data_IF_313226047025
#
_entry.id   IF_313226047025
#
_cell.length_a   1.000
_cell.length_b   1.000
_cell.length_c   1.000
_cell.angle_alpha   90.00
_cell.angle_beta   90.00
_cell.angle_gamma   90.00
#
_symmetry.space_group_name_H-M   'P 1'
#
loop_
_entity.id
_entity.type
_entity.pdbx_description
1 polymer ?
#
# COMPACT_ATOMS: atom_id res chain seq x y z
N UNK A 1 11.73 -13.01 -0.47
CA UNK A 1 11.25 -12.68 -1.46
C UNK A 1 10.25 -11.43 -1.27
N UNK A 2 10.30 -10.43 -2.21
CA UNK A 2 9.43 -9.20 -2.20
C UNK A 2 8.14 -9.42 -2.43
N UNK A 3 7.07 -8.77 -1.62
CA UNK A 3 5.92 -8.61 -2.08
C UNK A 3 5.61 -7.01 -2.02
N UNK A 4 4.72 -6.37 -2.59
CA UNK A 4 4.35 -5.50 -2.58
C UNK A 4 2.44 -4.93 -3.06
N UNK A 5 2.07 -4.67 -1.92
CA UNK A 5 0.55 -4.41 -2.14
C UNK A 5 0.29 -3.41 -2.53
N UNK A 6 -0.72 -2.87 -3.16
CA UNK A 6 -1.01 -1.67 -3.61
C UNK A 6 -2.23 -1.10 -3.48
N UNK A 7 -2.55 -0.07 -2.54
CA UNK A 7 -3.92 0.46 -2.31
C UNK A 7 -4.04 1.34 -3.01
N UNK A 8 -5.69 1.17 -3.47
CA UNK A 8 -5.37 2.69 -5.07
C UNK A 8 -7.32 2.37 -4.81
N UNK A 9 -7.68 3.92 -5.46
CA UNK A 9 -9.06 3.62 -5.90
C UNK A 9 -9.40 3.56 -7.43
N UNK A 10 -10.58 2.49 -7.95
CA UNK A 10 -10.38 2.33 -9.36
C UNK A 10 -11.06 3.49 -9.69
N UNK A 11 -11.77 4.31 -9.36
CA UNK A 11 -12.44 5.71 -9.23
C UNK A 11 -11.99 7.12 -9.73
N UNK A 12 -10.37 6.78 -8.96
CA UNK A 12 -9.45 7.63 -9.05
C UNK A 12 -8.42 7.96 -9.50
N UNK A 13 -7.45 6.86 -9.65
CA UNK A 13 -6.38 6.79 -9.93
C UNK A 13 -5.63 5.08 -10.61
N UNK A 14 -6.85 4.79 -11.25
CA UNK A 14 -6.29 3.16 -12.13
C UNK A 14 -5.43 3.15 -12.79
N UNK A 15 -5.08 4.46 -14.20
CA UNK A 15 -3.88 4.68 -15.05
C UNK A 15 -2.30 4.16 -14.37
N UNK A 16 -2.74 5.31 -12.92
CA UNK A 16 -1.39 5.53 -12.25
C UNK A 16 -0.64 4.50 -11.30
N UNK A 17 -1.76 3.97 -10.69
CA UNK A 17 -0.98 2.87 -9.91
C UNK A 17 -1.08 1.51 -10.60
N UNK A 18 -1.93 1.37 -11.77
CA UNK A 18 -1.19 0.62 -13.04
C UNK A 18 0.32 0.88 -13.32
N UNK A 19 0.54 2.08 -13.89
CA UNK A 19 1.99 2.85 -14.12
C UNK A 19 3.14 1.83 -12.67
N UNK A 20 2.58 2.88 -11.85
CA UNK A 20 3.40 1.86 -10.73
C UNK A 20 3.40 0.76 -10.75
N UNK A 21 2.52 -0.11 -10.75
CA UNK A 21 2.92 -1.40 -10.54
C UNK A 21 3.63 -2.17 -11.64
N UNK A 22 3.29 -1.96 -13.03
CA UNK A 22 4.00 -2.22 -13.69
C UNK A 22 5.83 -2.15 -14.04
N UNK A 23 5.98 -0.62 -13.14
CA UNK A 23 7.66 -0.77 -13.13
C UNK A 23 8.10 -1.32 -11.47
N UNK A 24 7.56 -1.29 -10.88
CA UNK A 24 7.50 -2.42 -9.37
C UNK A 24 7.89 -3.83 -10.33
N UNK A 25 7.51 -4.76 -10.98
CA UNK A 25 7.01 -5.74 -11.45
C UNK A 25 8.24 -6.09 -11.94
N UNK A 26 8.55 -4.97 -13.04
CA UNK A 26 9.85 -4.71 -14.07
C UNK A 26 11.00 -4.72 -13.30
N UNK A 27 11.06 -4.30 -11.74
CA UNK A 27 12.34 -4.10 -10.80
C UNK A 27 11.94 -5.58 -9.69
N UNK A 28 10.81 -5.87 -9.80
CA UNK A 28 11.28 -7.07 -8.28
C UNK A 28 10.30 -8.40 -9.52
N UNK A 29 10.03 -9.00 -10.17
CA UNK A 29 9.58 -9.81 -11.12
C UNK A 29 8.04 -9.46 -11.00
N UNK A 30 7.72 -10.44 -11.74
CA UNK A 30 6.11 -10.70 -12.20
C UNK A 30 5.13 -11.43 -10.63
N UNK A 31 4.53 -11.13 -10.70
CA UNK A 31 3.26 -11.76 -9.76
C UNK A 31 3.80 -11.00 -8.03
N UNK A 32 4.94 -10.33 -7.99
CA UNK A 32 5.60 -9.45 -6.75
C UNK A 32 4.80 -8.62 -5.78
N UNK A 33 3.63 -7.82 -6.86
CA UNK A 33 3.05 -7.13 -7.07
C UNK A 33 1.25 -7.69 -6.90
N UNK A 34 0.61 -7.55 -5.82
CA UNK A 34 -0.55 -7.58 -5.68
C UNK A 34 -1.74 -6.42 -5.12
N UNK A 35 -2.25 -5.97 -6.47
CA UNK A 35 -2.85 -5.04 -7.11
C UNK A 35 -4.30 -5.12 -7.19
N UNK A 36 -5.12 -5.74 -7.52
CA UNK A 36 -6.62 -5.59 -7.75
C UNK A 36 -7.37 -6.75 -6.62
N UNK A 37 -8.93 -6.47 -6.50
CA UNK A 37 -9.37 -7.56 -5.92
C UNK A 37 -9.72 -8.67 -7.00
N UNK A 38 -9.61 -8.13 -8.54
CA UNK A 38 -9.79 -9.15 -9.68
C UNK A 38 -8.87 -10.42 -9.66
N UNK A 39 -7.64 -9.92 -8.32
CA UNK A 39 -6.85 -11.15 -8.73
C UNK A 39 -7.11 -12.12 -7.98
N UNK A 40 -8.53 -12.10 -6.78
CA UNK A 40 -9.16 -12.73 -6.18
C UNK A 40 -10.00 -13.81 -6.97
N UNK A 41 -9.27 -15.19 -6.62
CA UNK A 41 -10.59 -16.31 -7.67
C UNK A 41 -11.41 -16.52 -7.46
N UNK A 42 -12.59 -16.84 -7.80
CA UNK A 42 -13.83 -17.08 -7.63
C UNK A 42 -13.80 -18.09 -6.36
N UNK A 43 -14.90 -17.83 -5.45
CA UNK A 43 -14.89 -18.77 -4.49
C UNK A 43 -13.74 -18.52 -3.27
N UNK A 44 -13.30 -17.39 -3.86
CA UNK A 44 -12.25 -17.11 -1.82
C UNK A 44 -13.10 -15.91 -1.66
N UNK A 45 -12.63 -15.81 -0.10
CA UNK A 45 -12.83 -14.96 0.66
C UNK A 45 -12.28 -13.50 0.18
N UNK A 46 -12.58 -12.80 0.30
CA UNK A 46 -11.65 -11.26 -0.09
C UNK A 46 -11.12 -10.86 1.11
N UNK A 47 -12.21 -10.96 2.00
CA UNK A 47 -11.04 -10.78 3.44
C UNK A 47 -9.99 -11.57 3.66
N UNK A 48 -10.04 -12.57 3.77
CA UNK A 48 -8.93 -13.52 4.00
C UNK A 48 -8.10 -13.60 3.19
N UNK A 49 -8.17 -13.52 1.71
CA UNK A 49 -7.30 -12.94 0.55
C UNK A 49 -6.15 -11.69 1.11
N UNK A 50 -6.84 -10.67 1.27
CA UNK A 50 -6.09 -9.54 1.47
C UNK A 50 -5.54 -9.20 2.56
N UNK A 51 -5.98 -10.24 4.09
CA UNK A 51 -5.30 -10.26 4.92
C UNK A 51 -3.89 -11.10 4.97
N UNK A 52 -4.02 -12.18 4.16
CA UNK A 52 -3.01 -12.54 3.86
C UNK A 52 -2.29 -12.16 3.00
N UNK A 53 -2.00 -11.35 2.12
CA UNK A 53 -1.24 -10.75 1.05
C UNK A 53 -0.73 -9.47 1.60
N UNK A 54 -1.72 -8.76 2.41
CA UNK A 54 -0.71 -7.63 3.11
C UNK A 54 -0.10 -8.37 4.32
N UNK A 55 -0.18 -9.28 4.88
CA UNK A 55 0.90 -9.89 6.27
C UNK A 55 1.98 -10.19 5.98
N UNK A 56 1.80 -10.74 4.54
CA UNK A 56 3.32 -11.04 3.12
C UNK A 56 3.79 -9.85 2.91
N UNK A 57 3.37 -8.76 3.25
CA UNK A 57 3.77 -7.52 2.35
C UNK A 57 4.82 -6.70 2.54
N UNK A 58 6.26 -7.17 1.79
CA UNK A 58 7.57 -6.07 2.19
C UNK A 58 6.86 -4.65 2.31
N UNK A 59 5.74 -4.40 1.86
CA UNK A 59 5.12 -2.77 1.76
C UNK A 59 3.75 -3.01 1.07
N UNK A 60 2.99 -2.16 1.71
CA UNK A 60 1.65 -0.97 1.24
C UNK A 60 2.14 -0.05 0.90
N UNK A 61 1.32 0.02 -0.53
CA UNK A 61 1.67 1.22 -1.05
C UNK A 61 0.33 1.76 -1.28
N UNK A 62 -0.16 3.12 -0.53
CA UNK A 62 -1.20 3.82 -0.63
C UNK A 62 -1.15 4.46 -1.90
N UNK A 63 -1.69 4.57 -2.60
CA UNK A 63 -2.02 5.61 -3.93
C UNK A 63 -3.23 6.84 -3.70
N UNK A 64 -2.63 7.91 -3.51
CA UNK A 64 -3.56 9.01 -2.92
C UNK A 64 -3.41 10.05 -4.50
N UNK A 65 -4.68 10.00 -4.93
CA UNK A 65 -4.88 10.74 -5.96
C UNK A 65 -6.12 11.78 -5.60
N UNK A 66 -6.55 12.86 -6.49
CA UNK A 66 -7.43 13.97 -6.46
C UNK A 66 -8.96 13.29 -5.17
N UNK A 67 -9.48 12.29 -5.45
CA UNK A 67 -10.81 12.20 -5.07
C UNK A 67 -10.15 11.44 -4.09
N UNK A 68 -9.39 10.59 -3.74
CA UNK A 68 -9.30 9.93 -2.76
C UNK A 68 -9.61 9.69 -1.22
N UNK A 69 -9.47 11.31 -0.64
CA UNK A 69 -10.24 11.71 0.70
C UNK A 69 -11.62 11.80 0.35
N UNK A 70 -12.26 12.30 -0.54
CA UNK A 70 -13.52 13.05 -1.00
C UNK A 70 -14.24 11.42 -0.75
N UNK A 71 -13.89 10.06 -1.16
CA UNK A 71 -14.10 8.82 -1.21
C UNK A 71 -14.14 7.91 -0.05
N UNK A 72 -13.01 7.90 0.79
CA UNK A 72 -12.55 7.73 2.12
C UNK A 72 -13.40 8.53 3.03
N UNK A 73 -13.77 9.57 2.61
CA UNK A 73 -14.26 10.49 4.15
C UNK A 73 -16.36 10.27 3.98
N UNK A 74 -16.74 9.63 2.57
CA UNK A 74 -17.70 9.39 2.62
C UNK A 74 -18.85 8.46 3.21
N UNK A 75 -19.71 8.30 3.18
CA UNK A 75 -20.93 7.66 3.79
C UNK A 75 -20.80 6.73 2.79
N UNK A 76 -20.73 5.42 4.03
CA UNK A 76 -21.46 4.18 3.24
C UNK A 76 -22.18 3.70 3.30
N UNK A 77 -23.22 2.69 2.26
CA UNK A 77 -24.38 2.23 2.51
C UNK A 77 -24.65 1.06 3.23
N UNK A 78 -25.36 0.76 3.87
CA UNK A 78 -25.08 -0.55 5.11
C UNK A 78 -24.71 -1.81 4.27
N UNK A 79 -23.89 -2.02 5.05
CA UNK A 79 -23.33 -3.62 4.67
C UNK A 79 -22.57 -3.35 3.01
N UNK A 80 -22.16 -2.04 2.81
CA UNK A 80 -20.74 -1.68 2.08
C UNK A 80 -19.56 -1.70 2.61
N UNK A 81 -18.34 -2.33 2.16
CA UNK A 81 -17.07 -2.70 2.63
C UNK A 81 -15.96 -1.67 1.73
N UNK A 82 -15.09 -0.16 2.27
CA UNK A 82 -14.47 -0.01 1.49
C UNK A 82 -13.30 -0.20 1.55
N UNK A 83 -12.73 -1.17 0.94
CA UNK A 83 -11.59 -2.10 0.58
C UNK A 83 -10.22 -1.06 0.96
N UNK A 84 -10.14 0.38 0.36
CA UNK A 84 -9.38 0.44 0.39
C UNK A 84 -8.77 1.44 1.92
N UNK A 85 -10.47 1.60 2.58
CA UNK A 85 -10.21 1.89 4.42
C UNK A 85 -9.49 0.27 5.03
N UNK A 86 -9.95 -0.46 4.60
CA UNK A 86 -9.94 -2.36 5.12
C UNK A 86 -8.42 -2.32 4.97
N UNK A 87 -7.82 -2.06 3.69
CA UNK A 87 -6.74 -2.02 3.05
C UNK A 87 -5.60 -1.42 4.17
N UNK A 88 -5.42 -0.30 4.36
CA UNK A 88 -5.23 0.63 5.22
C UNK A 88 -5.50 -0.01 6.62
N UNK A 89 -6.48 -0.19 6.91
CA UNK A 89 -6.26 -0.43 8.60
C UNK A 89 -5.66 -1.97 8.75
N UNK A 90 -5.97 -3.07 8.00
CA UNK A 90 -5.11 -4.02 7.89
C UNK A 90 -3.57 -3.86 8.10
N UNK A 91 -2.95 -2.92 7.20
CA UNK A 91 -1.32 -2.62 7.02
C UNK A 91 -0.84 -2.16 8.16
N UNK A 92 -2.10 -1.21 9.00
CA UNK A 92 -1.48 -0.56 10.23
C UNK A 92 -1.89 -1.69 11.17
N UNK A 93 -2.80 -2.63 11.46
CA UNK A 93 -2.58 -3.63 12.57
C UNK A 93 -1.52 -4.31 12.48
N UNK A 94 -1.50 -4.88 11.40
CA UNK A 94 -0.21 -5.83 11.46
C UNK A 94 1.36 -5.51 11.41
N UNK A 95 1.65 -3.97 11.36
CA UNK A 95 2.83 -3.03 11.73
C UNK A 95 3.73 -3.34 10.10
N UNK A 96 2.78 -3.31 8.45
CA UNK A 96 3.20 -3.32 7.60
C UNK A 96 4.13 -1.95 7.40
N UNK A 97 5.41 -2.12 6.62
CA UNK A 97 5.87 -0.83 5.87
C UNK A 97 4.49 -0.34 5.09
N UNK A 98 3.95 1.17 5.50
CA UNK A 98 2.67 1.94 4.23
C UNK A 98 3.86 2.98 3.98
N UNK A 99 3.47 3.07 3.05
CA UNK A 99 4.56 4.45 1.87
C UNK A 99 3.35 4.70 1.40
N UNK A 100 3.00 6.17 1.64
CA UNK A 100 1.57 7.04 1.05
C UNK A 100 2.39 7.45 -0.55
N UNK A 101 1.97 7.42 -1.46
CA UNK A 101 2.33 7.94 -2.52
C UNK A 101 1.56 9.07 -3.17
N UNK A 102 1.91 10.09 -3.44
CA UNK A 102 1.12 11.41 -3.18
C UNK A 102 0.81 11.84 -4.68
N UNK A 103 -0.55 11.27 -5.47
CA UNK A 103 -0.34 12.12 -7.05
C UNK A 103 -0.59 13.35 -7.34
N UNK A 104 -0.48 13.56 -8.83
CA UNK A 104 -0.55 15.61 -8.53
C UNK A 104 -2.00 15.61 -8.61
N UNK A 105 -1.57 16.73 -7.72
CA UNK A 105 -2.92 17.88 -7.21
C UNK A 105 -2.83 17.49 -5.72
N UNK A 106 -2.58 17.01 -4.99
CA UNK A 106 -2.22 15.75 -3.91
C UNK A 106 -0.85 16.87 -2.96
N UNK A 107 -1.22 17.38 -1.85
CA UNK A 107 -0.23 17.81 -1.40
C UNK A 107 0.16 17.26 -0.23
N UNK A 108 -0.92 16.92 0.61
CA UNK A 108 -0.70 15.73 1.67
C UNK A 108 -1.44 15.24 2.10
N UNK A 109 -1.93 14.30 2.98
CA UNK A 109 -3.06 13.61 3.37
C UNK A 109 -3.31 14.60 4.49
N UNK A 110 -4.82 14.99 4.24
CA UNK A 110 -5.53 15.34 5.55
C UNK A 110 -5.81 15.13 6.51
N UNK A 111 -5.72 14.69 7.38
CA UNK A 111 -5.83 14.00 9.15
C UNK A 111 -7.51 14.50 9.06
N UNK A 112 -7.78 15.61 9.11
CA UNK A 112 -9.28 15.84 9.35
C UNK A 112 -10.24 15.24 8.77
N UNK A 113 -10.22 14.84 7.47
CA UNK A 113 -11.16 13.72 6.73
C UNK A 113 -10.89 12.61 6.86
N UNK A 114 -9.74 11.88 7.56
CA UNK A 114 -9.92 10.48 7.66
C UNK A 114 -10.45 9.75 8.71
N UNK A 115 -11.18 9.07 8.56
CA UNK A 115 -11.50 8.04 9.71
C UNK A 115 -10.11 7.56 10.68
N UNK A 116 -10.61 7.33 12.25
CA UNK A 116 -9.53 6.97 13.24
C UNK A 116 -9.08 5.82 13.06
N UNK A 117 -9.27 5.17 12.53
CA UNK A 117 -8.80 3.91 12.35
C UNK A 117 -7.89 3.99 11.35
N UNK A 118 -8.22 4.94 10.72
CA UNK A 118 -7.03 5.12 9.20
C UNK A 118 -5.82 6.31 9.80
N UNK A 119 -6.53 7.04 10.67
CA UNK A 119 -5.41 8.78 11.46
C UNK A 119 -4.08 8.31 11.37
N UNK A 120 -3.28 7.32 11.67
CA UNK A 120 -2.19 7.16 11.70
C UNK A 120 -1.21 7.33 10.52
N UNK A 121 -1.86 6.86 9.18
CA UNK A 121 -1.42 7.11 7.66
C UNK A 121 -0.73 8.43 7.75
N UNK A 122 -1.08 9.41 8.57
CA UNK A 122 -0.73 10.56 8.22
C UNK A 122 0.67 10.74 8.92
N UNK A 123 1.13 10.42 9.82
CA UNK A 123 2.58 9.82 10.36
C UNK A 123 3.43 9.25 9.47
N UNK A 124 3.07 8.64 8.62
CA UNK A 124 3.99 7.88 7.46
C UNK A 124 4.40 9.19 6.01
N UNK A 125 5.70 8.90 6.15
CA UNK A 125 6.69 9.85 5.31
C UNK A 125 5.98 9.16 4.19
N UNK A 126 5.68 10.49 3.04
CA UNK A 126 5.07 10.06 1.66
C UNK A 126 5.91 10.28 0.60
N UNK A 127 5.75 9.85 -0.59
CA UNK A 127 6.46 9.73 -1.85
C UNK A 127 5.77 10.78 -2.63
N UNK A 128 6.36 11.78 -3.88
CA UNK A 128 5.74 12.03 -4.51
C UNK A 128 5.56 11.48 -5.76
N UNK A 129 4.65 11.03 -7.18
CA UNK A 129 5.04 10.49 -8.17
C UNK A 129 4.14 11.71 -8.93
N UNK A 130 4.98 12.09 -10.13
CA UNK A 130 4.67 12.71 -10.98
C UNK A 130 4.80 12.11 -11.94
N UNK A 131 4.13 12.91 -13.51
CA UNK A 131 4.08 11.69 -15.05
C UNK A 131 5.35 12.30 -15.32
N UNK A 132 6.17 13.80 -15.14
CA UNK A 132 7.27 14.48 -15.16
C UNK A 132 8.40 13.65 -14.80
N UNK A 133 8.57 13.16 -13.70
CA UNK A 133 9.68 12.61 -13.39
C UNK A 133 9.60 11.48 -12.19
N UNK A 134 8.46 10.63 -13.30
CA UNK A 134 8.26 9.13 -12.98
C UNK A 134 9.47 8.19 -12.56
N UNK A 135 10.08 7.86 -13.59
CA UNK A 135 11.30 7.30 -13.04
C UNK A 135 12.12 7.86 -12.04
N UNK A 136 12.68 8.69 -11.57
CA UNK A 136 13.23 9.37 -10.34
C UNK A 136 12.13 9.14 -9.24
N UNK A 137 10.90 9.45 -9.04
CA UNK A 137 9.90 8.93 -8.08
C UNK A 137 10.35 7.38 -7.89
N UNK A 138 9.58 7.01 -8.89
CA UNK A 138 10.20 5.26 -8.90
C UNK A 138 11.03 5.04 -8.00
N UNK A 139 12.15 5.52 -8.61
CA UNK A 139 13.56 4.97 -7.79
C UNK A 139 13.60 5.68 -6.20
N UNK A 140 13.26 6.29 -5.98
CA UNK A 140 12.78 6.56 -4.60
C UNK A 140 11.67 5.47 -3.80
N UNK A 141 10.55 5.16 -4.45
CA UNK A 141 9.73 3.77 -4.18
C UNK A 141 10.56 2.88 -3.73
N UNK A 142 11.28 2.48 -5.61
CA UNK A 142 12.04 1.04 -5.17
C UNK A 142 13.00 0.99 -3.67
N UNK A 143 13.74 2.06 -3.65
CA UNK A 143 14.46 2.55 -2.52
C UNK A 143 14.43 1.90 -1.42
N UNK A 144 12.90 2.36 -0.97
CA UNK A 144 12.08 2.50 0.25
C UNK A 144 11.88 1.08 0.72
N UNK A 145 11.55 0.10 -0.49
CA UNK A 145 10.91 -0.63 -0.62
C UNK A 145 12.21 -2.03 -0.09
N UNK A 146 13.26 -1.53 -0.78
CA UNK A 146 14.57 -2.41 -0.52
C UNK A 146 15.32 -2.26 0.72
N UNK A 147 14.92 -1.04 1.36
CA UNK A 147 15.72 -0.52 2.75
C UNK A 147 14.54 -1.62 3.68
N UNK A 148 13.09 -1.42 3.43
CA UNK A 148 12.59 -1.96 4.71
C UNK A 148 12.49 -3.92 4.41
N UNK A 149 12.36 -4.42 3.38
CA UNK A 149 12.85 -5.52 3.50
C UNK A 149 13.87 -5.71 3.95
N UNK A 150 15.01 -5.28 3.97
CA UNK A 150 16.48 -5.53 5.19
C UNK A 150 16.33 -5.38 6.07
N UNK A 151 15.29 -4.23 6.80
CA UNK A 151 15.30 -3.92 8.06
C UNK A 151 14.38 -5.52 8.94
N UNK A 152 13.01 -5.49 7.53
CA UNK A 152 12.12 -7.17 8.40
C UNK A 152 13.32 -8.30 8.30
N UNK A 153 14.08 -8.59 7.27
CA UNK A 153 15.29 -9.88 7.27
C UNK A 153 16.49 -9.46 8.50
N UNK A 154 16.32 -8.25 9.13
CA UNK A 154 17.57 -8.13 9.86
C UNK A 154 16.94 -8.25 11.22
N UNK A 155 15.28 -7.71 11.54
CA UNK A 155 15.27 -8.09 12.59
C UNK A 155 14.25 -10.16 12.18
N UNK A 156 14.21 -10.69 11.90
CA UNK A 156 14.25 -11.85 11.55
C UNK A 156 15.36 -12.82 11.87
N UNK A 157 16.20 -12.47 11.92
CA UNK A 157 17.56 -13.01 11.63
C UNK A 157 18.34 -12.86 13.33
N UNK A 158 18.03 -11.57 14.06
CA UNK A 158 17.75 -11.40 15.01
C UNK A 158 16.87 -12.52 16.16
N UNK A 159 15.48 -12.17 16.14
CA UNK A 159 14.84 -12.97 16.85
C UNK A 159 15.56 -14.56 16.79
N UNK A 160 15.87 -15.00 15.84
CA UNK A 160 16.08 -16.41 15.59
C UNK A 160 17.67 -16.88 16.41
N UNK A 161 18.60 -15.84 16.35
CA UNK A 161 19.68 -15.72 16.76
C UNK A 161 19.36 -16.05 18.80
N UNK A 162 18.53 -15.00 19.33
CA UNK A 162 17.93 -14.73 20.37
C UNK A 162 17.35 -16.35 20.95
N UNK A 163 16.98 -16.74 20.29
CA UNK A 163 16.28 -18.23 20.47
C UNK A 163 17.36 -19.32 20.94
N UNK A 164 18.70 -19.09 20.29
CA UNK A 164 19.93 -20.43 20.57
C UNK A 164 20.85 -19.65 21.92
N UNK A 165 20.61 -18.67 22.53
CA UNK A 165 21.40 -18.11 23.53
C UNK A 165 20.12 -18.85 25.12
#
# INVERSE_FOLDING_TARGET
MTNIFISYRRSDSPAEAGRIRDRLESRFGRGTVFFDVSDIRPGEDFKEVIDLKITKASALLVVVGPLWHARLAGPLADGEIDFVRYEIKKGLEFGVPIIPVLLKGVEKIDAAVLPSEVKPLVWRQSVRVSHESFEKDMESIISAVVEREREIKARQKRRRWSWLD
#
